data_IF_661903660128
#
_entry.id   IF_661903660128
#
_cell.length_a   1.000
_cell.length_b   1.000
_cell.length_c   1.000
_cell.angle_alpha   90.00
_cell.angle_beta   90.00
_cell.angle_gamma   90.00
#
_symmetry.space_group_name_H-M   'P 1'
#
loop_
_entity.id
_entity.type
_entity.pdbx_description
1 polymer ?
#
# COMPACT_ATOMS: atom_id res chain seq x y z
N UNK A 1 -10.51 8.90 14.57
CA UNK A 1 -9.51 7.96 14.10
C UNK A 1 -8.90 7.20 15.28
N UNK A 2 -7.69 6.69 15.06
CA UNK A 2 -6.98 5.95 16.08
C UNK A 2 -7.69 4.61 16.33
N UNK A 3 -6.91 3.65 16.81
CA UNK A 3 -7.44 2.33 17.09
C UNK A 3 -7.31 1.44 15.85
N UNK A 4 -6.62 1.98 14.86
CA UNK A 4 -6.41 1.25 13.61
C UNK A 4 -6.13 -0.22 13.88
N UNK A 5 -6.94 -1.07 13.26
CA UNK A 5 -6.81 -2.50 13.43
C UNK A 5 -6.75 -3.17 12.04
N UNK A 6 -6.08 -4.31 12.00
CA UNK A 6 -5.95 -5.04 10.75
C UNK A 6 -7.35 -5.35 10.19
N UNK A 7 -8.22 -5.81 11.07
CA UNK A 7 -9.58 -6.13 10.68
C UNK A 7 -10.23 -4.93 9.99
N UNK A 8 -9.91 -3.75 10.49
CA UNK A 8 -10.46 -2.52 9.92
C UNK A 8 -9.70 -2.15 8.65
N UNK A 9 -8.42 -2.46 8.64
CA UNK A 9 -7.58 -2.17 7.49
C UNK A 9 -8.20 -2.77 6.24
N UNK A 10 -8.73 -3.97 6.40
CA UNK A 10 -9.37 -4.68 5.30
C UNK A 10 -10.51 -3.84 4.71
N UNK A 11 -11.14 -3.08 5.59
CA UNK A 11 -12.25 -2.22 5.19
C UNK A 11 -11.76 -1.22 4.14
N UNK A 12 -10.69 -0.52 4.50
CA UNK A 12 -10.12 0.47 3.61
C UNK A 12 -9.32 -0.22 2.50
N UNK A 13 -8.72 -1.33 2.85
CA UNK A 13 -7.92 -2.09 1.90
C UNK A 13 -8.78 -2.47 0.68
N UNK A 14 -10.05 -2.71 0.94
CA UNK A 14 -10.98 -3.07 -0.11
C UNK A 14 -11.25 -1.87 -1.03
N UNK A 15 -11.53 -0.75 -0.39
CA UNK A 15 -11.81 0.47 -1.13
C UNK A 15 -10.51 1.01 -1.73
N UNK A 16 -9.45 0.91 -0.94
CA UNK A 16 -8.14 1.38 -1.39
C UNK A 16 -7.74 0.62 -2.65
N UNK A 17 -8.09 -0.65 -2.68
CA UNK A 17 -7.76 -1.50 -3.82
C UNK A 17 -8.55 -1.01 -5.04
N UNK A 18 -9.82 -0.69 -4.80
CA UNK A 18 -10.68 -0.22 -5.87
C UNK A 18 -10.15 1.10 -6.43
N UNK A 19 -9.75 1.98 -5.52
CA UNK A 19 -9.21 3.28 -5.91
C UNK A 19 -7.79 3.10 -6.44
N UNK A 20 -7.08 2.16 -5.84
CA UNK A 20 -5.71 1.88 -6.24
C UNK A 20 -5.72 1.47 -7.72
N UNK A 21 -6.71 0.68 -8.07
CA UNK A 21 -6.85 0.21 -9.44
C UNK A 21 -7.16 1.40 -10.35
N UNK A 22 -7.90 2.35 -9.80
CA UNK A 22 -8.28 3.53 -10.55
C UNK A 22 -7.07 4.46 -10.70
N UNK A 23 -6.31 4.58 -9.62
CA UNK A 23 -5.13 5.43 -9.63
C UNK A 23 -4.07 4.84 -10.56
N UNK A 24 -4.01 3.51 -10.56
CA UNK A 24 -3.05 2.81 -11.40
C UNK A 24 -2.15 1.90 -10.56
N UNK A 25 -2.78 1.00 -9.84
CA UNK A 25 -2.06 0.07 -8.99
C UNK A 25 -2.58 -1.35 -9.24
N UNK A 26 -1.74 -2.14 -9.91
CA UNK A 26 -2.10 -3.52 -10.21
C UNK A 26 -1.58 -4.43 -9.12
N UNK A 27 -0.28 -4.31 -8.85
CA UNK A 27 0.36 -5.12 -7.83
C UNK A 27 -0.03 -4.62 -6.44
N UNK A 28 -1.32 -4.70 -6.15
CA UNK A 28 -1.83 -4.26 -4.86
C UNK A 28 -1.64 -5.38 -3.84
N UNK A 29 -0.53 -5.30 -3.13
CA UNK A 29 -0.22 -6.30 -2.12
C UNK A 29 0.47 -5.65 -0.93
N UNK A 30 0.35 -6.30 0.22
CA UNK A 30 0.95 -5.80 1.45
C UNK A 30 2.25 -6.56 1.72
N UNK A 31 3.33 -5.81 1.88
CA UNK A 31 4.62 -6.39 2.15
C UNK A 31 5.24 -5.80 3.41
N UNK A 32 5.77 -6.69 4.25
CA UNK A 32 6.39 -6.28 5.49
C UNK A 32 5.73 -6.95 6.69
N UNK A 33 5.90 -6.34 7.85
CA UNK A 33 5.33 -6.87 9.08
C UNK A 33 3.82 -6.65 9.09
N UNK A 34 3.40 -5.58 8.43
CA UNK A 34 1.98 -5.25 8.35
C UNK A 34 1.22 -6.42 7.73
N UNK A 35 1.75 -6.89 6.60
CA UNK A 35 1.13 -8.00 5.90
C UNK A 35 1.10 -9.23 6.82
N UNK A 36 2.11 -9.32 7.67
CA UNK A 36 2.21 -10.42 8.60
C UNK A 36 1.29 -10.19 9.80
N UNK A 37 0.76 -8.98 9.87
CA UNK A 37 -0.13 -8.63 10.96
C UNK A 37 0.64 -8.00 12.12
N UNK A 38 1.62 -7.18 11.76
CA UNK A 38 2.44 -6.51 12.75
C UNK A 38 2.59 -5.03 12.42
N UNK A 39 2.26 -4.19 13.39
CA UNK A 39 2.37 -2.75 13.20
C UNK A 39 1.69 -2.04 14.37
N UNK A 40 2.50 -1.34 15.15
CA UNK A 40 1.99 -0.60 16.30
C UNK A 40 1.42 0.74 15.87
N UNK A 41 1.02 1.53 16.86
CA UNK A 41 0.47 2.84 16.59
C UNK A 41 1.58 3.84 16.27
N UNK A 42 2.81 3.34 16.32
CA UNK A 42 3.96 4.18 16.03
C UNK A 42 4.74 3.59 14.85
N UNK A 43 4.10 2.63 14.19
CA UNK A 43 4.72 1.98 13.04
C UNK A 43 4.15 2.56 11.74
N UNK A 44 4.84 2.26 10.65
CA UNK A 44 4.42 2.72 9.34
C UNK A 44 3.78 1.58 8.56
N UNK A 45 3.13 1.94 7.47
CA UNK A 45 2.48 0.95 6.63
C UNK A 45 3.22 0.84 5.30
N UNK A 46 3.89 -0.30 5.12
CA UNK A 46 4.64 -0.54 3.90
C UNK A 46 3.74 -1.22 2.88
N UNK A 47 3.56 -0.55 1.75
CA UNK A 47 2.72 -1.07 0.68
C UNK A 47 3.50 -1.03 -0.64
N UNK A 48 3.58 -2.18 -1.28
CA UNK A 48 4.28 -2.29 -2.55
C UNK A 48 3.26 -2.37 -3.69
N UNK A 49 3.23 -1.32 -4.50
CA UNK A 49 2.32 -1.27 -5.62
C UNK A 49 3.11 -1.05 -6.91
N UNK A 50 2.52 -1.48 -8.02
CA UNK A 50 3.15 -1.34 -9.32
C UNK A 50 2.27 -0.48 -10.23
N UNK A 51 2.83 0.62 -10.67
CA UNK A 51 2.10 1.53 -11.54
C UNK A 51 2.37 1.20 -13.01
N UNK A 52 1.28 1.01 -13.74
CA UNK A 52 1.38 0.70 -15.16
C UNK A 52 1.93 1.88 -15.93
N UNK A 53 1.62 1.93 -17.22
CA UNK A 53 2.08 3.00 -18.08
C UNK A 53 1.07 4.16 -18.06
N UNK A 54 1.61 5.36 -18.15
CA UNK A 54 0.77 6.55 -18.14
C UNK A 54 0.64 7.13 -16.73
N UNK A 55 0.86 6.26 -15.75
CA UNK A 55 0.76 6.66 -14.35
C UNK A 55 2.01 7.45 -13.94
N UNK A 56 1.78 8.60 -13.33
CA UNK A 56 2.87 9.45 -12.88
C UNK A 56 2.83 9.60 -11.36
N UNK A 57 3.86 10.26 -10.85
CA UNK A 57 3.96 10.49 -9.41
C UNK A 57 2.69 11.20 -8.92
N UNK A 58 2.10 11.95 -9.83
CA UNK A 58 0.88 12.69 -9.50
C UNK A 58 -0.16 11.71 -8.94
N UNK A 59 -0.26 10.56 -9.58
CA UNK A 59 -1.20 9.55 -9.15
C UNK A 59 -0.73 8.95 -7.83
N UNK A 60 0.58 8.81 -7.72
CA UNK A 60 1.17 8.24 -6.51
C UNK A 60 0.81 9.11 -5.31
N UNK A 61 1.06 10.41 -5.44
CA UNK A 61 0.77 11.35 -4.38
C UNK A 61 -0.74 11.32 -4.09
N UNK A 62 -1.51 11.25 -5.15
CA UNK A 62 -2.96 11.21 -5.02
C UNK A 62 -3.39 9.94 -4.28
N UNK A 63 -2.72 8.85 -4.60
CA UNK A 63 -3.02 7.57 -3.98
C UNK A 63 -2.49 7.57 -2.54
N UNK A 64 -1.28 8.09 -2.39
CA UNK A 64 -0.66 8.15 -1.07
C UNK A 64 -1.51 9.03 -0.15
N UNK A 65 -2.01 10.12 -0.72
CA UNK A 65 -2.84 11.05 0.05
C UNK A 65 -4.22 10.41 0.27
N UNK A 66 -4.68 9.72 -0.76
CA UNK A 66 -5.99 9.07 -0.69
C UNK A 66 -5.93 7.93 0.33
N UNK A 67 -4.78 7.27 0.37
CA UNK A 67 -4.59 6.17 1.30
C UNK A 67 -4.58 6.70 2.73
N UNK A 68 -3.84 7.78 2.92
CA UNK A 68 -3.73 8.40 4.23
C UNK A 68 -5.10 8.93 4.68
N UNK A 69 -5.88 9.35 3.69
CA UNK A 69 -7.20 9.89 3.96
C UNK A 69 -8.17 8.77 4.35
N UNK A 70 -8.20 7.74 3.51
CA UNK A 70 -9.08 6.61 3.75
C UNK A 70 -8.66 5.91 5.05
N UNK A 71 -7.36 5.71 5.18
CA UNK A 71 -6.82 5.07 6.36
C UNK A 71 -6.68 6.08 7.49
N UNK A 72 -6.81 7.35 7.12
CA UNK A 72 -6.70 8.43 8.08
C UNK A 72 -5.42 8.31 8.92
N UNK A 73 -4.47 7.55 8.37
CA UNK A 73 -3.21 7.34 9.04
C UNK A 73 -2.08 7.30 8.00
N UNK A 74 -0.89 7.67 8.44
CA UNK A 74 0.27 7.70 7.57
C UNK A 74 0.33 6.40 6.75
N UNK A 75 0.56 6.55 5.46
CA UNK A 75 0.64 5.42 4.57
C UNK A 75 1.87 5.57 3.66
N UNK A 76 2.71 4.55 3.67
CA UNK A 76 3.91 4.57 2.85
C UNK A 76 3.72 3.64 1.65
N UNK A 77 3.78 4.24 0.47
CA UNK A 77 3.62 3.49 -0.76
C UNK A 77 4.96 3.36 -1.46
N UNK A 78 5.16 2.21 -2.09
CA UNK A 78 6.41 1.94 -2.80
C UNK A 78 6.09 1.43 -4.20
N UNK A 79 6.95 1.80 -5.15
CA UNK A 79 6.77 1.38 -6.52
C UNK A 79 7.77 0.28 -6.87
N UNK A 80 7.24 -0.82 -7.40
CA UNK A 80 8.07 -1.94 -7.78
C UNK A 80 9.28 -1.47 -8.58
N UNK A 81 9.04 -0.47 -9.42
CA UNK A 81 10.10 0.09 -10.25
C UNK A 81 11.24 0.60 -9.37
N UNK A 82 10.98 1.74 -8.73
CA UNK A 82 11.97 2.35 -7.86
C UNK A 82 12.58 1.32 -6.92
N UNK A 83 11.80 0.28 -6.62
CA UNK A 83 12.26 -0.77 -5.74
C UNK A 83 13.57 -1.35 -6.29
N UNK A 84 14.04 -2.39 -5.61
CA UNK A 84 15.27 -3.05 -6.01
C UNK A 84 14.95 -4.45 -6.55
N UNK A 85 15.98 -5.07 -7.19
CA UNK A 85 15.81 -6.39 -7.75
C UNK A 85 15.82 -7.46 -6.64
N UNK A 86 16.75 -7.30 -5.72
CA UNK A 86 16.86 -8.24 -4.61
C UNK A 86 15.80 -7.94 -3.55
N UNK A 87 15.36 -6.69 -3.54
CA UNK A 87 14.34 -6.26 -2.58
C UNK A 87 12.96 -6.63 -3.12
N UNK A 88 12.74 -6.28 -4.38
CA UNK A 88 11.47 -6.56 -5.03
C UNK A 88 11.12 -8.04 -4.88
N UNK A 89 12.07 -8.89 -5.24
CA UNK A 89 11.88 -10.32 -5.16
C UNK A 89 11.47 -10.72 -3.74
N UNK A 90 12.14 -10.11 -2.77
CA UNK A 90 11.86 -10.39 -1.37
C UNK A 90 10.52 -9.77 -0.97
N UNK A 91 10.25 -8.60 -1.53
CA UNK A 91 9.01 -7.89 -1.23
C UNK A 91 7.82 -8.75 -1.69
N UNK A 92 7.96 -9.31 -2.89
CA UNK A 92 6.92 -10.15 -3.45
C UNK A 92 6.61 -11.28 -2.47
N UNK A 93 7.67 -11.92 -1.99
CA UNK A 93 7.52 -13.02 -1.06
C UNK A 93 6.66 -12.59 0.14
N UNK A 94 6.64 -11.29 0.37
CA UNK A 94 5.87 -10.75 1.47
C UNK A 94 4.53 -10.19 0.96
N UNK A 95 4.59 -9.57 -0.20
CA UNK A 95 3.40 -9.00 -0.80
C UNK A 95 2.26 -10.01 -0.75
N UNK A 96 1.13 -9.57 -0.21
CA UNK A 96 -0.03 -10.44 -0.10
C UNK A 96 -1.23 -9.76 -0.75
N UNK A 97 -1.84 -10.49 -1.72
CA UNK A 97 -3.00 -9.96 -2.44
C UNK A 97 -4.25 -10.02 -1.56
N UNK A 98 -4.77 -8.85 -1.24
CA UNK A 98 -5.96 -8.74 -0.42
C UNK A 98 -7.21 -8.89 -1.30
#
# INVERSE_FOLDING_TARGET
>A
GSHMDLETLRARREAVLSLCARHGAVRVRVFGSVARGEAREDSDLDLLVAFEEGRTLLDHARLKLALEGLLGVRVDIVSERGLAPRLREQVLREAIPL
#
